data_IF_823033044372
#
_entry.id   IF_823033044372
#
_cell.length_a   1.000
_cell.length_b   1.000
_cell.length_c   1.000
_cell.angle_alpha   90.00
_cell.angle_beta   90.00
_cell.angle_gamma   90.00
#
_symmetry.space_group_name_H-M   'P 1'
#
loop_
_entity.id
_entity.type
_entity.pdbx_description
1 polymer ?
#
# COMPACT_ATOMS: atom_id res chain seq x y z
N UNK A 1 58.31 5.38 -45.45
CA UNK A 1 57.95 4.94 -44.63
C UNK A 1 56.21 4.67 -43.75
N UNK A 2 55.64 6.36 -44.62
CA UNK A 2 54.39 6.76 -44.61
C UNK A 2 53.23 5.77 -45.34
N UNK A 3 53.83 5.56 -46.01
CA UNK A 3 52.48 4.74 -47.13
C UNK A 3 51.81 3.11 -46.86
N UNK A 4 52.81 2.40 -46.18
CA UNK A 4 52.53 1.23 -45.65
C UNK A 4 51.66 1.54 -43.92
N UNK A 5 51.97 2.69 -43.62
CA UNK A 5 50.90 2.99 -42.73
C UNK A 5 49.23 3.10 -43.08
N UNK A 6 49.54 4.12 -44.25
CA UNK A 6 47.71 3.88 -44.79
C UNK A 6 47.26 3.07 -45.50
N UNK A 7 48.11 1.81 -45.80
CA UNK A 7 47.43 0.81 -46.33
C UNK A 7 47.00 -0.02 -45.30
N UNK A 8 47.52 -0.02 -44.41
CA UNK A 8 47.19 -1.11 -43.14
C UNK A 8 45.73 -0.45 -42.29
N UNK A 9 45.86 1.11 -42.23
CA UNK A 9 44.60 2.12 -41.68
C UNK A 9 43.53 1.59 -42.43
N UNK A 10 43.51 1.43 -43.85
CA UNK A 10 42.19 1.26 -44.93
C UNK A 10 41.75 -0.20 -44.54
N UNK A 11 42.64 -1.09 -43.92
CA UNK A 11 42.26 -2.62 -43.21
C UNK A 11 41.34 -2.60 -42.02
N UNK A 12 42.29 -1.95 -41.42
CA UNK A 12 41.47 -1.61 -39.92
C UNK A 12 40.14 -0.98 -39.78
N UNK A 13 39.86 0.16 -40.10
CA UNK A 13 39.01 0.88 -40.52
C UNK A 13 37.44 0.02 -40.43
N UNK A 14 37.30 -0.67 -41.55
CA UNK A 14 36.20 -1.58 -41.17
C UNK A 14 35.78 -2.23 -40.19
N UNK A 15 36.98 -3.16 -39.66
CA UNK A 15 36.98 -3.69 -38.23
C UNK A 15 36.43 -2.83 -37.17
N UNK A 16 37.24 -1.56 -36.90
CA UNK A 16 36.63 -0.61 -35.81
C UNK A 16 35.39 -0.49 -36.09
N UNK A 17 34.61 -0.02 -37.19
CA UNK A 17 33.42 0.62 -37.45
C UNK A 17 32.68 -1.27 -36.96
N UNK A 18 32.40 -2.36 -37.43
CA UNK A 18 31.97 -3.05 -36.94
C UNK A 18 32.08 -3.08 -35.49
N UNK A 19 32.96 -2.79 -34.67
CA UNK A 19 33.03 -2.96 -33.23
C UNK A 19 32.34 -2.13 -33.01
N UNK A 20 32.68 -0.72 -33.12
CA UNK A 20 32.13 -0.18 -32.32
C UNK A 20 29.64 -0.11 -33.22
N UNK A 21 29.96 -0.45 -34.17
CA UNK A 21 28.42 -1.18 -34.31
C UNK A 21 27.68 -2.30 -33.43
N UNK A 22 28.33 -2.62 -33.45
CA UNK A 22 27.97 -4.05 -32.18
C UNK A 22 28.16 -3.81 -30.85
N UNK A 23 29.15 -2.82 -30.13
CA UNK A 23 28.87 -2.11 -29.02
C UNK A 23 27.51 -1.06 -28.93
N UNK A 24 27.75 -0.51 -29.94
CA UNK A 24 25.78 0.48 -29.93
C UNK A 24 24.73 -0.46 -29.65
N UNK A 25 24.96 -1.50 -30.15
CA UNK A 25 23.71 -2.55 -30.23
C UNK A 25 23.36 -2.69 -28.72
N UNK A 26 24.51 -2.83 -27.95
CA UNK A 26 24.47 -3.39 -26.78
C UNK A 26 23.76 -2.25 -26.20
N UNK A 27 24.38 -0.96 -25.88
CA UNK A 27 24.15 0.36 -25.30
C UNK A 27 22.79 0.74 -25.37
N UNK A 28 21.99 0.62 -26.97
CA UNK A 28 20.50 1.03 -27.21
C UNK A 28 19.37 -0.28 -26.45
N UNK A 29 19.86 -1.47 -26.24
CA UNK A 29 18.78 -1.82 -25.89
C UNK A 29 18.54 -1.43 -24.66
N UNK A 30 17.22 -1.74 -24.35
CA UNK A 30 16.24 -1.46 -23.50
C UNK A 30 16.60 -2.28 -22.58
N UNK A 31 16.85 -1.59 -21.24
CA UNK A 31 17.06 -2.55 -19.73
C UNK A 31 15.83 -3.10 -19.50
N UNK A 32 15.88 -5.05 -19.55
CA UNK A 32 14.81 -5.39 -19.21
C UNK A 32 14.79 -5.83 -17.41
N UNK A 33 14.25 -5.11 -16.52
CA UNK A 33 13.99 -5.33 -15.16
C UNK A 33 13.31 -7.00 -15.25
N UNK A 34 13.58 -7.82 -14.83
CA UNK A 34 13.04 -8.86 -14.09
C UNK A 34 12.72 -8.43 -13.13
N UNK A 35 11.41 -9.09 -13.05
CA UNK A 35 10.73 -8.48 -11.02
C UNK A 35 10.77 -9.94 -10.60
N UNK A 36 11.91 -10.60 -10.07
CA UNK A 36 12.44 -11.45 -9.08
C UNK A 36 11.58 -11.36 -7.88
N UNK A 37 11.10 -12.45 -7.60
CA UNK A 37 10.92 -12.62 -5.76
C UNK A 37 11.45 -13.71 -5.43
N UNK A 38 12.64 -13.92 -4.11
CA UNK A 38 13.25 -14.95 -4.01
C UNK A 38 13.19 -15.04 -2.49
N UNK A 39 13.42 -16.03 -1.84
CA UNK A 39 13.93 -16.60 -0.71
C UNK A 39 15.10 -17.42 -0.69
N UNK A 40 15.56 -18.25 0.56
CA UNK A 40 16.82 -18.45 0.54
C UNK A 40 16.69 -20.43 0.34
N UNK A 41 15.20 -20.64 -0.64
CA UNK A 41 14.95 -21.78 -0.84
C UNK A 41 14.45 -21.66 -2.51
N UNK A 42 13.89 -20.48 -2.55
CA UNK A 42 13.58 -20.37 -4.04
C UNK A 42 13.64 -19.45 -5.11
N UNK A 43 13.89 -19.33 -6.01
CA UNK A 43 13.53 -18.06 -6.99
C UNK A 43 12.37 -17.71 -7.38
N UNK A 44 12.21 -16.88 -7.43
CA UNK A 44 10.28 -16.84 -8.48
C UNK A 44 10.73 -15.92 -9.46
N UNK A 45 10.66 -16.13 -10.82
CA UNK A 45 10.80 -15.41 -12.31
C UNK A 45 9.53 -15.09 -12.36
N UNK A 46 8.70 -14.16 -11.99
CA UNK A 46 7.32 -13.52 -12.91
C UNK A 46 6.35 -14.81 -12.79
N UNK A 47 5.53 -14.40 -13.66
CA UNK A 47 3.53 -15.27 -13.38
C UNK A 47 3.75 -16.60 -14.09
N UNK A 48 3.70 -17.43 -13.47
CA UNK A 48 3.15 -19.01 -13.36
C UNK A 48 2.34 -19.08 -14.64
N UNK A 49 2.22 -18.54 -15.38
CA UNK A 49 1.64 -18.54 -16.95
C UNK A 49 2.49 -19.15 -18.35
N UNK A 50 1.43 -20.09 -18.96
CA UNK A 50 2.81 -20.85 -20.30
C UNK A 50 2.69 -19.77 -20.97
N UNK A 51 1.84 -18.20 -21.30
CA UNK A 51 2.26 -17.56 -22.00
C UNK A 51 1.97 -15.99 -21.05
N UNK A 52 2.77 -14.96 -21.61
CA UNK A 52 2.24 -13.61 -21.12
C UNK A 52 3.27 -12.32 -21.65
N UNK A 53 2.66 -11.37 -21.71
CA UNK A 53 3.58 -10.02 -21.77
C UNK A 53 2.53 -9.02 -21.81
N UNK A 54 3.45 -7.25 -22.14
CA UNK A 54 3.04 -6.40 -22.39
C UNK A 54 2.51 -6.10 -24.01
N UNK A 55 1.30 -5.88 -24.32
CA UNK A 55 0.98 -5.41 -25.57
C UNK A 55 0.59 -4.31 -25.47
N UNK A 56 0.57 -3.43 -26.41
CA UNK A 56 0.35 -1.86 -26.52
C UNK A 56 0.25 -1.26 -27.84
N UNK A 57 -0.64 0.21 -27.85
CA UNK A 57 -0.18 1.06 -28.96
C UNK A 57 -0.08 2.51 -28.06
N UNK A 58 -0.39 3.65 -29.10
CA UNK A 58 -0.19 4.77 -28.65
C UNK A 58 -1.44 4.70 -27.04
N UNK A 59 -2.52 4.48 -27.85
CA UNK A 59 -3.71 4.36 -27.78
C UNK A 59 -4.48 3.09 -26.26
N UNK A 60 -3.25 2.29 -26.26
CA UNK A 60 -4.07 1.50 -24.88
C UNK A 60 -2.42 0.09 -25.04
N UNK A 61 -2.54 -0.11 -23.39
CA UNK A 61 -1.71 -0.62 -22.98
C UNK A 61 -3.10 -2.02 -22.45
N UNK A 62 -2.27 -2.94 -23.16
CA UNK A 62 -3.16 -4.62 -22.81
C UNK A 62 -1.99 -5.73 -21.91
N UNK A 63 -2.07 -5.95 -20.79
CA UNK A 63 -1.52 -6.95 -19.83
C UNK A 63 -1.84 -8.29 -20.51
N UNK A 64 -1.50 -9.20 -20.99
CA UNK A 64 -1.75 -10.66 -21.20
C UNK A 64 -1.01 -11.58 -20.23
N UNK A 65 -2.32 -12.39 -19.56
CA UNK A 65 -1.53 -13.94 -19.16
C UNK A 65 -2.57 -15.01 -19.94
N UNK A 66 -1.59 -16.11 -20.11
CA UNK A 66 -2.81 -17.25 -20.40
C UNK A 66 -1.74 -18.74 -20.00
N UNK A 67 -2.62 -19.86 -20.35
CA UNK A 67 -2.25 -21.17 -19.79
C UNK A 67 -1.58 -21.22 -18.41
N UNK A 68 -2.63 -21.03 -17.47
CA UNK A 68 -2.32 -22.08 -15.92
C UNK A 68 -2.70 -23.19 -15.82
N UNK A 69 -1.88 -24.41 -15.40
CA UNK A 69 -2.66 -25.85 -15.25
C UNK A 69 -3.54 -25.43 -13.90
N UNK A 70 -4.38 -25.41 -13.94
CA UNK A 70 -5.23 -25.52 -12.17
C UNK A 70 -5.51 -24.01 -12.15
N UNK A 71 -6.55 -23.62 -12.42
CA UNK A 71 -7.19 -21.77 -12.87
C UNK A 71 -8.08 -21.71 -11.06
N UNK A 72 -7.66 -20.84 -10.35
CA UNK A 72 -8.35 -20.85 -9.31
C UNK A 72 -7.43 -20.34 -8.01
N UNK A 73 -8.02 -20.23 -6.55
CA UNK A 73 -7.45 -20.48 -5.58
C UNK A 73 -6.80 -21.40 -4.90
N UNK A 74 -5.31 -21.81 -4.97
CA UNK A 74 -4.97 -22.82 -3.93
C UNK A 74 -4.62 -22.62 -2.57
N UNK A 75 -4.94 -22.94 -1.41
CA UNK A 75 -4.69 -22.68 -0.31
C UNK A 75 -3.65 -23.37 0.64
N UNK A 76 -2.63 -23.14 1.25
CA UNK A 76 -2.40 -23.88 2.04
C UNK A 76 -2.19 -22.89 4.25
N UNK A 77 -2.24 -23.84 4.79
CA UNK A 77 -1.62 -22.79 6.21
C UNK A 77 -1.25 -21.62 6.29
N UNK A 78 -0.31 -21.08 5.34
CA UNK A 78 0.99 -20.45 5.58
C UNK A 78 0.84 -19.62 4.08
N UNK A 79 0.16 -19.93 2.85
CA UNK A 79 0.52 -19.29 1.67
C UNK A 79 -0.57 -19.45 0.85
N UNK A 80 -1.38 -18.79 0.27
CA UNK A 80 -2.37 -18.57 -0.88
C UNK A 80 -1.63 -18.65 -2.13
N UNK A 81 -1.76 -19.01 -3.09
CA UNK A 81 -1.42 -19.17 -4.62
C UNK A 81 -3.08 -18.83 -5.35
N UNK A 82 -2.84 -17.50 -5.96
CA UNK A 82 -4.12 -17.39 -7.28
C UNK A 82 -3.24 -17.80 -8.85
N UNK A 83 -4.05 -18.33 -9.26
CA UNK A 83 -3.41 -18.52 -10.86
C UNK A 83 -4.31 -18.44 -11.90
N UNK A 84 -4.20 -17.60 -12.45
CA UNK A 84 -4.69 -16.54 -13.74
C UNK A 84 -4.28 -15.08 -13.89
N UNK A 85 -5.95 -14.44 -14.30
CA UNK A 85 -5.08 -13.36 -15.12
C UNK A 85 -4.92 -12.59 -13.73
N UNK A 86 -4.21 -11.79 -13.72
CA UNK A 86 -3.96 -10.28 -12.72
C UNK A 86 -4.34 -10.53 -11.68
N UNK A 87 -4.14 -11.60 -10.65
CA UNK A 87 -4.75 -11.83 -9.21
C UNK A 87 -3.41 -10.55 -8.36
N UNK A 88 -2.66 -10.03 -8.63
CA UNK A 88 -1.91 -9.21 -7.61
C UNK A 88 -2.50 -7.53 -8.09
N UNK A 89 -3.92 -7.44 -8.83
CA UNK A 89 -4.32 -6.30 -9.02
C UNK A 89 -5.70 -6.45 -8.61
N UNK A 90 -6.14 -7.57 -8.42
CA UNK A 90 -7.27 -8.61 -7.66
C UNK A 90 -7.55 -8.56 -6.54
N UNK A 91 -6.38 -8.06 -5.59
CA UNK A 91 -6.69 -7.73 -4.17
C UNK A 91 -7.80 -6.51 -4.06
N UNK A 92 -8.75 -7.05 -3.48
CA UNK A 92 -9.71 -6.08 -3.46
C UNK A 92 -9.77 -5.37 -1.97
N UNK A 93 -9.10 -4.13 -2.05
CA UNK A 93 -9.24 -3.38 -0.77
C UNK A 93 -9.90 -3.45 0.33
N UNK A 94 -9.63 -4.06 1.26
CA UNK A 94 -10.59 -4.23 2.61
C UNK A 94 -10.57 -3.06 3.10
N UNK A 95 -11.50 -2.47 3.73
CA UNK A 95 -11.23 -1.61 5.21
C UNK A 95 -12.61 -1.97 5.70
N UNK A 96 -12.62 -2.61 6.87
CA UNK A 96 -13.56 -3.11 8.05
C UNK A 96 -13.52 -2.23 8.58
N UNK A 97 -14.48 -1.23 9.15
CA UNK A 97 -14.74 -0.19 10.43
C UNK A 97 -15.49 -0.70 11.54
N UNK A 98 -15.36 -1.52 12.51
CA UNK A 98 -15.97 -1.78 13.97
C UNK A 98 -15.92 -0.91 14.75
N UNK A 99 -17.07 -0.05 15.43
CA UNK A 99 -17.48 0.65 16.73
C UNK A 99 -17.67 -0.62 17.79
N UNK A 100 -17.57 -0.53 19.08
CA UNK A 100 -17.37 -1.85 20.42
C UNK A 100 -19.19 -0.93 20.79
N UNK A 101 -19.45 0.14 20.79
CA UNK A 101 -20.86 0.47 20.56
C UNK A 101 -21.31 1.98 20.09
N UNK A 102 -22.51 2.03 19.90
CA UNK A 102 -22.94 3.54 19.18
C UNK A 102 -23.52 4.14 20.67
N UNK A 103 -23.66 3.85 21.76
CA UNK A 103 -24.03 4.57 22.81
C UNK A 103 -23.35 4.52 24.11
N UNK A 104 -22.56 5.49 24.84
CA UNK A 104 -21.87 5.36 26.46
C UNK A 104 -22.93 5.69 27.28
N UNK A 105 -22.41 5.06 28.32
CA UNK A 105 -23.23 5.97 29.51
C UNK A 105 -22.75 5.65 30.53
N UNK A 106 -22.30 6.94 31.08
CA UNK A 106 -21.70 8.03 31.82
C UNK A 106 -22.10 7.60 33.22
N UNK A 107 -22.76 7.04 33.46
CA UNK A 107 -24.11 7.37 34.53
C UNK A 107 -24.33 8.28 35.37
N UNK A 108 -24.20 8.37 36.48
CA UNK A 108 -24.66 9.90 36.88
C UNK A 108 -23.36 10.58 36.99
N UNK A 109 -23.77 11.50 36.67
CA UNK A 109 -22.39 12.63 36.60
C UNK A 109 -22.22 13.54 38.49
N UNK A 110 -21.27 13.66 38.72
CA UNK A 110 -21.22 13.55 40.12
C UNK A 110 -20.12 14.82 40.30
N UNK A 111 -19.28 15.54 41.07
CA UNK A 111 -18.21 16.46 40.75
C UNK A 111 -17.02 15.81 41.13
N UNK A 112 -17.28 14.30 40.29
CA UNK A 112 -15.13 13.38 40.29
C UNK A 112 -15.68 13.12 38.88
N UNK A 113 -14.83 13.67 37.85
CA UNK A 113 -14.60 13.23 36.34
C UNK A 113 -14.90 11.81 36.47
N UNK A 114 -15.47 11.25 35.41
CA UNK A 114 -15.71 9.99 35.08
C UNK A 114 -15.35 9.95 33.94
N UNK A 115 -14.57 8.11 33.69
CA UNK A 115 -14.68 8.21 31.81
C UNK A 115 -14.86 7.09 31.56
N UNK A 116 -15.26 6.74 30.52
CA UNK A 116 -15.52 5.41 29.62
C UNK A 116 -14.96 5.39 28.36
N UNK A 117 -14.57 4.23 27.85
CA UNK A 117 -14.46 4.18 26.12
C UNK A 117 -15.21 2.64 25.63
N UNK A 118 -14.76 3.10 24.42
CA UNK A 118 -15.30 1.97 23.30
C UNK A 118 -14.09 2.08 22.47
N UNK A 119 -14.06 0.93 21.54
CA UNK A 119 -13.43 0.65 20.99
C UNK A 119 -13.38 0.84 19.59
N UNK A 120 -12.71 1.31 18.92
CA UNK A 120 -13.11 0.93 17.28
C UNK A 120 -11.62 0.39 16.84
N UNK A 121 -12.16 -0.80 15.54
CA UNK A 121 -11.73 -1.42 15.19
C UNK A 121 -11.48 -1.35 13.69
N UNK A 122 -10.14 -1.19 13.16
CA UNK A 122 -10.09 -1.12 11.89
C UNK A 122 -9.44 -2.48 11.05
N UNK A 123 -9.99 -2.89 10.37
CA UNK A 123 -8.88 -4.62 9.53
C UNK A 123 -8.83 -3.91 7.78
N UNK A 124 -7.45 -3.73 7.48
CA UNK A 124 -7.54 -3.06 6.31
C UNK A 124 -5.96 -4.12 5.92
N UNK A 125 -6.00 -4.18 4.40
CA UNK A 125 -4.91 -4.93 3.83
C UNK A 125 -4.67 -3.49 2.47
N UNK A 126 -4.81 -1.98 3.20
CA UNK A 126 -4.63 -1.26 2.92
C UNK A 126 -2.98 -1.12 2.93
N UNK A 127 -1.70 -1.00 1.79
CA UNK A 127 -0.71 -0.99 1.57
C UNK A 127 0.45 0.56 2.91
N UNK A 128 -0.86 1.14 2.01
CA UNK A 128 -0.40 2.60 2.90
C UNK A 128 -0.87 3.39 3.79
N UNK A 129 -1.72 2.26 4.61
CA UNK A 129 -2.06 2.23 6.02
C UNK A 129 -3.71 3.14 6.25
N UNK A 130 -4.26 3.48 6.87
CA UNK A 130 -4.85 4.07 7.24
C UNK A 130 -5.20 5.32 8.50
N UNK A 131 -6.27 6.28 8.09
CA UNK A 131 -6.33 7.63 9.63
C UNK A 131 -7.79 6.98 10.10
N UNK A 132 -7.97 7.36 11.08
CA UNK A 132 -9.18 7.35 11.97
C UNK A 132 -8.94 8.63 12.51
N UNK A 133 -10.19 9.25 12.26
CA UNK A 133 -10.44 10.90 13.04
C UNK A 133 -11.98 10.75 13.94
N UNK A 134 -11.70 11.50 14.94
CA UNK A 134 -13.39 11.06 16.00
C UNK A 134 -13.47 12.73 15.86
N UNK A 135 -14.52 12.85 15.69
CA UNK A 135 -15.21 14.61 15.70
C UNK A 135 -16.07 14.87 16.50
N UNK A 136 -16.04 15.63 17.61
CA UNK A 136 -17.52 15.72 18.29
C UNK A 136 -18.60 16.71 17.87
N UNK A 137 -19.41 16.84 18.02
CA UNK A 137 -20.36 17.90 18.19
C UNK A 137 -20.68 19.31 18.74
N UNK A 138 -19.92 19.26 19.85
CA UNK A 138 -19.81 20.50 20.58
C UNK A 138 -20.27 19.48 22.26
N UNK A 139 -20.34 20.64 23.11
CA UNK A 139 -20.84 20.27 24.80
C UNK A 139 -21.60 19.23 24.74
N UNK A 140 -21.46 18.50 25.67
CA UNK A 140 -21.78 17.06 26.22
C UNK A 140 -23.35 17.99 26.34
N UNK A 141 -24.75 17.42 26.08
CA UNK A 141 -25.66 18.07 26.34
C UNK A 141 -27.30 16.57 26.69
N UNK A 142 -27.81 17.03 27.12
CA UNK A 142 -28.76 15.91 27.26
C UNK A 142 -29.97 16.75 26.48
N UNK A 143 -30.97 15.67 26.26
CA UNK A 143 -32.27 16.56 25.32
C UNK A 143 -33.11 17.47 26.04
N UNK A 144 -32.99 17.62 27.55
CA UNK A 144 -33.73 18.88 28.02
C UNK A 144 -32.60 20.15 27.98
N UNK A 145 -31.65 20.26 26.89
CA UNK A 145 -31.06 21.58 27.01
C UNK A 145 -29.71 21.89 28.41
N UNK A 146 -29.66 20.94 29.34
CA UNK A 146 -28.53 20.96 29.80
C UNK A 146 -27.40 20.58 29.57
N UNK A 147 -26.36 21.39 29.63
CA UNK A 147 -24.75 21.28 29.10
C UNK A 147 -23.72 21.41 29.72
N UNK A 148 -22.87 20.62 29.76
CA UNK A 148 -21.34 20.73 30.35
C UNK A 148 -20.53 20.74 29.69
N UNK A 149 -19.87 22.30 29.71
CA UNK A 149 -18.49 22.78 28.66
C UNK A 149 -18.02 21.69 28.08
N UNK A 150 -16.99 21.90 26.88
CA UNK A 150 -15.64 21.30 26.31
C UNK A 150 -14.72 21.44 27.02
N UNK A 151 -13.88 21.07 27.62
CA UNK A 151 -12.45 21.10 28.19
C UNK A 151 -11.47 22.01 27.39
N UNK A 152 -11.03 22.74 28.31
CA UNK A 152 -10.50 24.13 27.16
C UNK A 152 -8.78 24.35 27.58
N UNK A 153 -8.26 23.11 28.60
CA UNK A 153 -6.89 23.35 28.60
C UNK A 153 -6.35 21.77 28.79
N UNK A 154 -6.98 20.91 28.25
CA UNK A 154 -7.27 19.54 28.19
C UNK A 154 -6.87 18.35 29.12
N UNK A 155 -7.32 18.53 30.36
CA UNK A 155 -7.57 17.80 31.23
C UNK A 155 -9.36 18.29 31.87
N UNK A 156 -9.80 17.35 31.85
CA UNK A 156 -11.11 17.09 32.62
C UNK A 156 -10.91 17.06 34.28
N UNK A 157 -11.35 18.11 34.93
CA UNK A 157 -11.30 18.09 36.27
C UNK A 157 -12.12 18.74 36.72
N UNK A 158 -12.20 19.03 38.02
CA UNK A 158 -13.31 19.74 39.18
C UNK A 158 -12.50 20.52 39.77
N UNK A 159 -11.39 21.25 38.99
CA UNK A 159 -10.80 22.53 39.56
C UNK A 159 -11.72 23.71 39.06
N UNK A 160 -11.69 24.61 40.24
CA UNK A 160 -12.64 25.98 39.30
C UNK A 160 -13.99 26.17 39.96
N UNK A 161 -14.53 24.80 39.78
CA UNK A 161 -15.70 24.41 40.44
C UNK A 161 -16.52 24.84 38.69
N UNK A 162 -16.27 24.35 37.73
CA UNK A 162 -17.28 24.47 36.42
C UNK A 162 -17.08 22.98 36.26
N UNK A 163 -18.30 22.48 35.07
CA UNK A 163 -18.47 21.53 34.60
C UNK A 163 -17.45 21.16 33.51
N UNK A 164 -16.80 19.81 32.93
CA UNK A 164 -16.16 19.43 32.29
C UNK A 164 -16.52 18.64 31.10
N UNK A 165 -16.20 18.35 29.97
CA UNK A 165 -16.02 17.27 29.18
C UNK A 165 -14.97 17.36 28.32
N UNK A 166 -14.15 15.99 27.65
CA UNK A 166 -13.81 16.10 27.04
C UNK A 166 -13.54 14.66 26.25
N UNK A 167 -13.04 14.49 25.47
CA UNK A 167 -12.59 13.27 24.21
C UNK A 167 -11.45 13.01 24.10
N UNK A 168 -10.49 11.89 24.03
CA UNK A 168 -9.28 11.33 24.00
C UNK A 168 -8.89 9.97 23.45
N UNK A 169 -8.28 10.31 22.39
CA UNK A 169 -7.86 8.81 21.46
C UNK A 169 -6.69 8.44 21.99
N UNK A 170 -6.75 6.81 22.33
CA UNK A 170 -5.43 6.38 22.58
C UNK A 170 -5.28 5.28 21.44
N UNK A 171 -4.30 4.76 20.41
CA UNK A 171 -3.70 3.84 19.88
C UNK A 171 -3.14 3.03 20.55
N UNK A 172 -3.31 1.63 20.33
CA UNK A 172 -2.52 0.23 20.02
C UNK A 172 -2.78 -0.54 18.94
N UNK A 173 -1.59 -0.22 18.92
CA UNK A 173 -1.09 -1.28 17.58
C UNK A 173 0.02 -2.25 17.60
#
# INVERSE_FOLDING_TARGET
MVYNKFKKMKKILPILIALYLVFSIFYLAPTIHAFGSSSTNYNLEGEFGIFGGAKGSTNYKLTDTGGGFAIGFGSSANYGTGSGFQYVIAEVRELVFIISTTSVNLGALTGTPTSTSHTITVTTNAHDGYQVTVIEDGNLRTGGGDTITDVSDGEVDAAGGDEEYGLATSKSG
#
